data_IF_659089311742
#
_entry.id   IF_659089311742
#
_cell.length_a   1.000
_cell.length_b   1.000
_cell.length_c   1.000
_cell.angle_alpha   90.00
_cell.angle_beta   90.00
_cell.angle_gamma   90.00
#
_symmetry.space_group_name_H-M   'P 1'
#
loop_
_entity.id
_entity.type
_entity.pdbx_description
1 polymer ?
#
# COMPACT_ATOMS: atom_id res chain seq x y z
N UNK A 1 0.68 -37.50 -5.80
CA UNK A 1 2.24 -36.99 -6.66
C UNK A 1 2.31 -35.75 -7.47
N UNK A 2 1.60 -35.23 -7.47
CA UNK A 2 1.52 -33.80 -7.99
C UNK A 2 1.46 -32.43 -6.91
N UNK A 3 1.25 -32.97 -5.45
CA UNK A 3 1.27 -32.20 -4.49
C UNK A 3 2.73 -32.15 -4.10
N UNK A 4 3.29 -33.22 -3.91
CA UNK A 4 4.63 -32.62 -3.72
C UNK A 4 6.07 -32.48 -4.61
N UNK A 5 5.41 -31.88 -5.66
CA UNK A 5 6.08 -30.94 -6.70
C UNK A 5 5.89 -29.64 -6.62
N UNK A 6 4.79 -29.19 -6.41
CA UNK A 6 4.23 -27.62 -5.82
C UNK A 6 4.98 -27.25 -4.46
N UNK A 7 5.13 -28.61 -3.68
CA UNK A 7 5.81 -28.33 -2.45
C UNK A 7 6.95 -28.24 -2.43
N UNK A 8 7.85 -28.82 -3.32
CA UNK A 8 9.46 -28.63 -3.85
C UNK A 8 9.51 -27.23 -4.57
N UNK A 9 8.44 -27.00 -5.04
CA UNK A 9 8.65 -25.61 -6.21
C UNK A 9 8.56 -24.48 -5.15
N UNK A 10 8.06 -24.42 -4.08
CA UNK A 10 7.39 -22.93 -3.61
C UNK A 10 8.42 -23.12 -2.62
N UNK A 11 9.01 -24.69 -1.78
CA UNK A 11 10.33 -24.31 -0.71
C UNK A 11 11.39 -23.99 -1.41
N UNK A 12 11.45 -23.95 -2.94
CA UNK A 12 12.93 -23.32 -3.52
C UNK A 12 12.80 -21.85 -3.83
N UNK A 13 11.16 -21.31 -4.01
CA UNK A 13 11.42 -20.03 -4.49
C UNK A 13 11.26 -19.42 -2.83
N UNK A 14 10.60 -19.62 -1.79
CA UNK A 14 11.27 -19.13 -0.06
C UNK A 14 12.61 -19.63 -0.50
N UNK A 15 13.34 -20.30 -0.36
CA UNK A 15 14.93 -20.67 -0.27
C UNK A 15 15.60 -19.43 -0.96
N UNK A 16 14.93 -19.32 -2.44
CA UNK A 16 15.69 -18.31 -3.38
C UNK A 16 15.25 -16.78 -2.24
N UNK A 17 13.85 -16.47 -2.09
CA UNK A 17 13.38 -15.26 -1.68
C UNK A 17 14.40 -14.75 -0.78
N UNK A 18 14.54 -15.73 0.43
CA UNK A 18 15.36 -16.04 1.95
C UNK A 18 16.91 -15.79 0.98
N UNK A 19 17.25 -16.26 0.00
CA UNK A 19 19.02 -15.82 -0.19
C UNK A 19 19.18 -14.62 -0.71
N UNK A 20 18.32 -13.96 -0.74
CA UNK A 20 18.49 -12.40 -1.60
C UNK A 20 18.37 -11.41 -0.78
N UNK A 21 17.99 -11.70 0.73
CA UNK A 21 17.91 -10.52 1.87
C UNK A 21 17.30 -9.62 1.43
N UNK A 22 16.30 -9.75 0.79
CA UNK A 22 15.25 -8.66 0.47
C UNK A 22 14.08 -8.70 1.48
N UNK A 23 13.76 -9.48 1.59
CA UNK A 23 12.53 -9.59 3.44
C UNK A 23 13.42 -9.10 4.40
N UNK A 24 14.45 -8.96 4.70
CA UNK A 24 15.67 -8.39 5.51
C UNK A 24 15.22 -7.03 5.15
N UNK A 25 15.85 -6.46 4.25
CA UNK A 25 16.34 -4.97 3.57
C UNK A 25 14.96 -4.25 3.79
N UNK A 26 13.66 -5.07 3.71
CA UNK A 26 12.04 -4.67 3.25
C UNK A 26 11.75 -4.20 5.18
N UNK A 27 12.77 -4.78 6.25
CA UNK A 27 11.94 -5.06 7.69
C UNK A 27 12.49 -3.60 7.97
N UNK A 28 14.41 -3.70 7.59
CA UNK A 28 15.43 -2.36 7.46
C UNK A 28 14.97 -1.23 6.94
N UNK A 29 14.54 -1.44 6.33
CA UNK A 29 14.06 -0.22 5.39
C UNK A 29 13.95 1.44 5.63
N UNK A 30 14.86 1.91 5.70
CA UNK A 30 14.72 3.64 6.28
C UNK A 30 13.62 4.11 5.91
N UNK A 31 12.59 4.23 6.39
CA UNK A 31 11.45 4.89 5.72
C UNK A 31 11.90 6.57 5.65
N UNK A 32 12.71 6.77 6.51
CA UNK A 32 13.53 8.25 6.31
C UNK A 32 14.67 8.51 5.16
N UNK A 33 14.95 7.27 4.85
CA UNK A 33 15.95 7.39 3.56
C UNK A 33 15.31 7.41 2.52
N UNK A 34 14.28 6.66 2.59
CA UNK A 34 13.30 6.63 1.20
C UNK A 34 13.05 8.44 0.34
N UNK A 35 12.27 9.04 1.65
CA UNK A 35 12.06 10.82 1.27
C UNK A 35 13.50 11.52 1.21
N UNK A 36 14.80 10.52 1.51
CA UNK A 36 15.80 11.85 1.61
C UNK A 36 16.88 11.26 -0.38
N UNK A 37 16.09 10.03 -0.76
CA UNK A 37 16.61 9.97 -2.03
C UNK A 37 15.97 10.39 -3.21
N UNK A 38 16.46 11.04 -3.95
CA UNK A 38 15.99 12.17 -5.26
C UNK A 38 15.62 11.08 -6.33
N UNK A 39 15.66 9.86 -6.41
CA UNK A 39 14.83 8.92 -7.56
C UNK A 39 13.72 8.93 -6.94
N UNK A 40 13.43 8.97 -5.61
CA UNK A 40 11.96 8.54 -5.46
C UNK A 40 10.92 9.78 -5.18
N UNK A 41 12.03 10.72 -4.80
CA UNK A 41 11.15 11.85 -4.30
C UNK A 41 10.62 13.09 -5.81
N UNK A 42 11.54 12.91 -6.93
CA UNK A 42 11.70 13.91 -8.19
C UNK A 42 10.07 12.85 -8.90
N UNK A 43 10.22 11.92 -8.80
CA UNK A 43 8.64 11.31 -10.04
C UNK A 43 7.74 11.89 -8.80
N UNK A 44 7.69 11.94 -7.56
CA UNK A 44 6.36 12.37 -7.11
C UNK A 44 5.98 13.85 -7.08
N UNK A 45 7.52 14.37 -6.78
CA UNK A 45 7.10 15.75 -6.88
C UNK A 45 7.05 16.80 -8.64
N UNK A 46 7.35 15.88 -9.09
CA UNK A 46 6.99 16.17 -10.32
C UNK A 46 5.35 16.26 -10.73
N UNK A 47 5.28 15.40 -10.27
CA UNK A 47 3.40 14.64 -10.69
C UNK A 47 2.66 15.69 -9.50
N UNK A 48 3.28 16.00 -8.32
CA UNK A 48 2.44 17.16 -7.79
C UNK A 48 2.27 17.97 -8.64
N UNK A 49 3.74 19.24 -8.86
CA UNK A 49 3.72 20.30 -9.39
C UNK A 49 3.30 20.37 -10.96
N UNK A 50 2.92 18.79 -11.32
CA UNK A 50 2.39 18.76 -12.69
C UNK A 50 0.93 19.10 -12.66
N UNK A 51 0.02 17.99 -11.87
CA UNK A 51 -1.11 18.28 -11.40
C UNK A 51 -1.78 19.61 -10.79
N UNK A 52 -0.79 20.29 -9.91
CA UNK A 52 -1.04 22.25 -9.42
C UNK A 52 -1.34 22.54 -10.52
N UNK A 53 -0.17 22.68 -11.72
CA UNK A 53 0.00 23.54 -12.77
C UNK A 53 -1.02 23.61 -13.67
N UNK A 54 -1.69 22.37 -13.94
CA UNK A 54 -2.73 21.94 -14.66
C UNK A 54 -4.07 22.05 -13.61
N UNK A 55 -3.96 22.75 -12.13
CA UNK A 55 -5.15 22.70 -11.49
C UNK A 55 -6.03 21.96 -11.80
N UNK A 56 -5.24 20.50 -12.07
CA UNK A 56 -6.31 18.88 -11.65
C UNK A 56 -6.49 18.77 -9.85
N UNK A 57 -6.90 19.66 -9.57
CA UNK A 57 -7.57 19.68 -7.72
C UNK A 57 -8.05 18.19 -7.45
N UNK A 58 -8.77 17.58 -8.13
CA UNK A 58 -9.80 16.46 -7.95
C UNK A 58 -8.51 14.90 -7.94
N UNK A 59 -8.17 15.47 -8.83
CA UNK A 59 -6.65 14.15 -9.19
C UNK A 59 -5.60 14.70 -7.97
N UNK A 60 -5.15 15.84 -7.39
CA UNK A 60 -3.89 15.53 -6.46
C UNK A 60 -5.31 15.41 -5.26
N UNK A 61 -6.28 15.86 -4.96
CA UNK A 61 -7.14 15.19 -3.76
C UNK A 61 -6.88 12.92 -3.48
N UNK A 62 -7.29 12.92 -4.97
CA UNK A 62 -6.94 11.41 -4.94
C UNK A 62 -5.42 10.87 -4.68
N UNK A 63 -4.60 11.47 -5.22
CA UNK A 63 -2.93 11.27 -4.92
C UNK A 63 -2.57 11.46 -3.37
N UNK A 64 -3.26 12.26 -2.82
CA UNK A 64 -3.23 12.71 -1.07
C UNK A 64 -4.29 11.30 -0.37
N UNK A 65 -5.29 10.70 -0.92
CA UNK A 65 -5.79 9.86 -0.56
C UNK A 65 -4.93 8.33 -0.75
N UNK A 66 -4.30 8.15 -1.53
CA UNK A 66 -3.82 7.35 -2.09
C UNK A 66 -2.54 7.15 -0.68
N UNK A 67 -2.06 8.12 -0.75
CA UNK A 67 -0.89 8.32 0.46
C UNK A 67 -1.07 8.26 1.60
N UNK A 68 -2.03 8.46 1.89
CA UNK A 68 -3.12 8.00 2.96
C UNK A 68 -3.27 6.47 3.53
N UNK A 69 -3.73 5.84 2.28
CA UNK A 69 -4.06 4.47 2.45
C UNK A 69 -2.79 3.62 2.35
N UNK A 70 -1.92 4.14 1.74
CA UNK A 70 -0.90 3.57 1.74
C UNK A 70 0.26 3.40 3.01
N UNK A 71 -0.15 4.87 3.91
CA UNK A 71 0.59 4.95 4.90
C UNK A 71 -0.15 4.17 6.03
N UNK A 72 -1.71 4.01 5.91
CA UNK A 72 -2.35 3.22 6.85
C UNK A 72 -2.26 2.20 6.81
N UNK A 73 -1.77 1.53 5.53
CA UNK A 73 -2.09 0.14 5.47
C UNK A 73 -0.60 -0.33 6.28
N UNK A 74 0.95 0.52 6.88
CA UNK A 74 2.03 0.06 7.66
C UNK A 74 1.60 0.30 9.11
N UNK A 75 0.56 0.23 9.51
CA UNK A 75 0.42 0.93 10.61
C UNK A 75 0.48 -0.21 11.77
N UNK A 76 0.44 -0.35 13.09
CA UNK A 76 0.36 -1.67 13.62
C UNK A 76 -0.89 -1.86 13.91
N UNK A 77 -2.27 -0.98 13.64
CA UNK A 77 -3.43 -1.63 13.93
C UNK A 77 -3.72 -2.70 12.78
N UNK A 78 -2.64 -2.32 11.83
CA UNK A 78 -3.30 -3.40 10.33
C UNK A 78 -2.80 -4.46 10.52
N UNK A 79 -1.55 -4.77 11.54
CA UNK A 79 -0.53 -5.55 11.84
C UNK A 79 -1.39 -6.61 12.56
N UNK A 80 -2.69 -6.03 13.20
CA UNK A 80 -3.37 -6.70 13.99
C UNK A 80 -4.79 -7.31 13.79
N UNK A 81 -4.94 -7.25 12.34
CA UNK A 81 -6.03 -7.63 11.79
C UNK A 81 -6.01 -9.20 11.45
N UNK A 82 -4.47 -10.07 11.09
CA UNK A 82 -4.30 -11.13 11.54
C UNK A 82 -4.22 -11.83 12.52
N UNK A 83 -4.52 -12.49 13.13
CA UNK A 83 -4.04 -13.10 14.14
C UNK A 83 -4.45 -14.32 14.44
N UNK A 84 -2.75 -15.53 14.99
CA UNK A 84 -3.00 -16.91 14.58
C UNK A 84 -3.72 -17.34 13.23
N UNK A 85 -2.86 -16.90 12.34
CA UNK A 85 -3.84 -17.24 10.80
C UNK A 85 -5.91 -16.71 10.71
N UNK A 86 -5.91 -16.14 11.34
CA UNK A 86 -6.87 -15.72 11.16
C UNK A 86 -7.65 -14.12 10.98
N UNK A 87 -8.87 -14.42 10.38
CA UNK A 87 -8.74 -12.43 10.36
C UNK A 87 -10.00 -12.15 10.95
N UNK A 88 -9.56 -11.09 11.85
CA UNK A 88 -10.40 -10.71 13.01
C UNK A 88 -11.13 -9.84 12.41
N UNK A 89 -12.92 -10.20 12.15
CA UNK A 89 -13.90 -10.04 11.47
C UNK A 89 -14.15 -8.32 12.21
N UNK A 90 -14.19 -8.57 13.63
CA UNK A 90 -14.32 -7.32 14.49
C UNK A 90 -13.21 -6.43 14.09
N UNK A 91 -11.98 -6.58 13.97
CA UNK A 91 -11.42 -5.10 13.60
C UNK A 91 -11.14 -5.22 12.53
N UNK A 92 -11.83 -6.19 10.97
CA UNK A 92 -11.78 -5.34 9.58
C UNK A 92 -12.77 -4.11 9.35
N UNK A 93 -14.00 -4.93 10.13
CA UNK A 93 -15.35 -4.19 9.98
C UNK A 93 -15.03 -2.84 9.82
N UNK A 94 -14.52 -1.95 10.65
CA UNK A 94 -13.88 -0.47 10.73
C UNK A 94 -13.40 -0.12 9.45
N UNK A 95 -12.39 -1.05 9.38
CA UNK A 95 -11.65 -0.92 8.10
C UNK A 95 -12.42 -1.20 6.98
N UNK A 96 -13.24 -1.60 6.64
CA UNK A 96 -13.91 -1.53 5.53
C UNK A 96 -15.05 -0.49 5.61
N UNK A 97 -15.74 -0.38 6.41
CA UNK A 97 -16.52 1.05 6.26
C UNK A 97 -15.61 2.16 6.13
N UNK A 98 -14.39 2.00 7.00
CA UNK A 98 -13.58 3.62 6.24
C UNK A 98 -13.30 3.73 4.60
N UNK A 99 -12.99 2.20 4.18
CA UNK A 99 -12.51 2.32 2.87
C UNK A 99 -14.01 2.16 1.63
N UNK A 100 -14.66 1.71 2.68
CA UNK A 100 -16.26 1.90 1.53
C UNK A 100 -17.05 4.04 1.88
N UNK A 101 -15.92 4.44 2.64
CA UNK A 101 -17.03 6.01 2.54
C UNK A 101 -15.50 6.72 1.88
N UNK A 102 -14.71 6.12 1.90
CA UNK A 102 -13.33 6.58 0.94
C UNK A 102 -13.80 6.38 -0.66
N UNK A 103 -14.27 5.17 -0.83
CA UNK A 103 -14.67 4.96 -2.08
C UNK A 103 -16.03 5.80 -2.58
N UNK A 104 -16.99 6.02 -1.69
CA UNK A 104 -18.20 7.09 -2.07
C UNK A 104 -17.24 8.51 -2.49
N UNK A 105 -16.74 8.86 -1.65
CA UNK A 105 -16.22 10.44 -1.79
C UNK A 105 -15.24 10.37 -3.39
N UNK A 106 -14.38 9.20 -3.27
CA UNK A 106 -13.58 9.63 -4.71
C UNK A 106 -14.80 9.24 -5.78
N UNK A 107 -16.08 8.67 -5.91
CA UNK A 107 -16.94 8.07 -6.72
C UNK A 107 -17.18 9.56 -6.79
N UNK A 108 -17.80 10.73 -5.43
CA UNK A 108 -18.64 11.97 -5.65
C UNK A 108 -17.06 12.74 -6.57
N UNK A 109 -16.41 12.85 -5.84
CA UNK A 109 -15.31 13.55 -6.73
C UNK A 109 -15.36 13.72 -8.07
N UNK A 110 -15.61 12.21 -9.00
CA UNK A 110 -15.26 11.92 -10.36
C UNK A 110 -17.04 12.17 -10.66
N UNK A 111 -18.14 11.93 -10.41
CA UNK A 111 -19.23 12.21 -11.05
C UNK A 111 -20.02 13.00 -10.72
N UNK A 112 -20.11 13.75 -9.49
CA UNK A 112 -20.74 14.17 -8.73
C UNK A 112 -20.96 15.81 -8.52
N UNK A 113 -19.32 15.86 -8.69
CA UNK A 113 -19.13 17.69 -8.57
C UNK A 113 -18.75 18.26 -10.37
N UNK A 114 -18.78 17.34 -11.51
CA UNK A 114 -18.56 17.52 -12.83
C UNK A 114 -19.95 18.29 -13.56
#
# INVERSE_FOLDING_TARGET
>A
MASAAADGFVAKIGAWLQSTNVPQQIKDVDFTGLFTNPWFMVPFVALIGYLIWKQSFNELIIVVIFVALWWLSGTEYMQTLVVDGTLQIKKVLPVLAGAAAVLAFVIYLFFGRS
#
